data_IF_604959180861
#
_entry.id   IF_604959180861
#
_cell.length_a   1.000
_cell.length_b   1.000
_cell.length_c   1.000
_cell.angle_alpha   90.00
_cell.angle_beta   90.00
_cell.angle_gamma   90.00
#
_symmetry.space_group_name_H-M   'P 1'
#
loop_
_entity.id
_entity.type
_entity.pdbx_description
1 polymer ?
#
# COMPACT_ATOMS: atom_id res chain seq x y z
N UNK A 1 -25.16 -10.55 -78.43
CA UNK A 1 -25.87 -9.70 -77.69
C UNK A 1 -25.06 -9.08 -76.77
N UNK A 2 -25.01 -7.55 -76.68
CA UNK A 2 -24.40 -6.51 -75.74
C UNK A 2 -23.36 -7.00 -75.08
N UNK A 3 -22.21 -5.82 -75.75
CA UNK A 3 -21.46 -4.94 -75.41
C UNK A 3 -21.22 -3.86 -74.07
N UNK A 4 -20.06 -4.04 -74.40
CA UNK A 4 -19.50 -2.20 -73.96
C UNK A 4 -19.47 -2.34 -72.73
N UNK A 5 -18.29 -1.84 -71.97
CA UNK A 5 -17.35 -1.11 -71.40
C UNK A 5 -17.14 -0.33 -69.61
N UNK A 6 -16.34 0.33 -69.69
CA UNK A 6 -16.26 0.44 -68.15
C UNK A 6 -15.85 2.11 -67.73
N UNK A 7 -16.99 2.49 -66.37
CA UNK A 7 -16.84 4.04 -65.90
C UNK A 7 -15.44 3.89 -64.80
N UNK A 8 -14.77 4.60 -65.43
CA UNK A 8 -14.11 6.42 -65.33
C UNK A 8 -14.04 6.58 -63.37
N UNK A 9 -12.92 7.43 -63.19
CA UNK A 9 -12.59 8.57 -62.35
C UNK A 9 -13.70 9.74 -62.41
N UNK A 10 -13.14 10.07 -60.72
CA UNK A 10 -13.43 11.43 -60.51
C UNK A 10 -12.05 11.64 -59.38
N UNK A 11 -11.47 12.38 -59.72
CA UNK A 11 -10.35 13.00 -58.83
C UNK A 11 -10.83 14.55 -58.95
N UNK A 12 -10.67 15.36 -57.89
CA UNK A 12 -10.39 16.85 -58.26
C UNK A 12 -10.06 17.50 -56.64
N UNK A 13 -9.16 17.88 -56.00
CA UNK A 13 -8.38 19.11 -56.20
C UNK A 13 -9.35 20.65 -55.52
N UNK A 14 -8.67 20.72 -54.52
CA UNK A 14 -7.58 21.94 -54.44
C UNK A 14 -8.48 23.30 -54.50
N UNK A 15 -8.41 24.27 -53.62
CA UNK A 15 -7.32 24.98 -53.21
C UNK A 15 -7.90 26.22 -52.57
N UNK A 16 -7.06 27.14 -51.73
CA UNK A 16 -6.81 28.61 -51.33
C UNK A 16 -7.91 29.24 -50.50
N UNK A 17 -7.80 30.56 -49.96
CA UNK A 17 -6.56 30.55 -49.64
C UNK A 17 -6.64 32.17 -48.62
N UNK A 18 -5.89 32.55 -48.33
CA UNK A 18 -5.42 34.26 -47.53
C UNK A 18 -6.47 34.87 -46.55
N UNK A 19 -6.14 35.13 -45.47
CA UNK A 19 -4.50 35.69 -45.04
C UNK A 19 -5.24 37.18 -44.45
N UNK A 20 -4.83 37.73 -43.32
CA UNK A 20 -4.42 39.11 -43.00
C UNK A 20 -3.90 39.08 -41.54
N UNK A 21 -3.13 40.38 -41.79
CA UNK A 21 -2.10 40.69 -40.58
C UNK A 21 -2.91 41.51 -39.69
N UNK A 22 -2.60 41.93 -38.67
CA UNK A 22 -2.27 42.90 -37.33
C UNK A 22 -1.61 42.39 -35.94
N UNK A 23 -1.15 43.69 -36.01
CA UNK A 23 0.03 43.13 -34.37
C UNK A 23 0.00 44.30 -33.32
N UNK A 24 0.75 43.52 -32.46
CA UNK A 24 0.87 44.01 -30.95
C UNK A 24 1.16 45.42 -30.91
N UNK A 25 0.35 46.40 -29.95
CA UNK A 25 1.28 45.73 -28.38
C UNK A 25 0.05 46.01 -27.02
N UNK A 26 0.32 45.46 -26.06
CA UNK A 26 0.12 46.47 -24.42
C UNK A 26 -0.04 45.52 -23.44
N UNK A 27 1.23 45.47 -23.04
CA UNK A 27 1.35 44.88 -21.36
C UNK A 27 0.48 46.00 -19.97
N UNK A 28 -0.53 44.87 -19.68
CA UNK A 28 -0.61 45.66 -18.50
C UNK A 28 -0.14 44.89 -17.43
N UNK A 29 0.91 45.78 -16.28
CA UNK A 29 1.69 45.50 -15.23
C UNK A 29 0.28 45.23 -14.48
N UNK A 30 -0.13 44.50 -13.46
CA UNK A 30 -1.06 44.00 -12.49
C UNK A 30 -0.24 44.32 -11.20
N UNK A 31 -0.59 45.44 -10.34
CA UNK A 31 -0.10 45.36 -8.82
C UNK A 31 0.30 44.12 -7.83
N UNK A 32 1.46 44.05 -7.13
CA UNK A 32 1.55 43.00 -6.27
C UNK A 32 0.32 43.00 -5.31
N UNK A 33 -0.30 42.38 -4.45
CA UNK A 33 -0.70 42.66 -3.18
C UNK A 33 0.00 42.17 -1.70
N UNK A 34 -0.09 43.73 -1.33
CA UNK A 34 0.77 43.66 0.15
C UNK A 34 0.51 42.66 0.83
N UNK A 35 1.04 42.26 1.31
CA UNK A 35 1.33 41.57 3.20
C UNK A 35 0.72 42.33 3.88
N UNK A 36 -0.45 41.83 4.87
CA UNK A 36 -0.47 42.62 6.29
C UNK A 36 -0.01 41.94 7.30
N UNK A 37 0.57 42.26 7.61
CA UNK A 37 0.57 41.71 9.67
C UNK A 37 0.34 42.36 10.11
N UNK A 38 -1.20 41.21 10.81
CA UNK A 38 -1.86 42.39 12.21
C UNK A 38 -1.05 41.60 13.38
N UNK A 39 -0.78 42.38 14.17
CA UNK A 39 -0.42 42.04 15.27
C UNK A 39 -1.73 42.02 16.21
N UNK A 40 -2.24 40.97 17.25
CA UNK A 40 -2.72 40.90 17.98
C UNK A 40 -2.20 40.46 19.00
N UNK A 41 -2.12 41.54 20.24
CA UNK A 41 -1.52 41.64 21.65
C UNK A 41 -2.07 40.81 22.43
N UNK A 42 -1.74 40.44 23.80
CA UNK A 42 -1.96 39.53 24.81
C UNK A 42 -3.98 39.98 25.13
N UNK A 43 -4.40 38.46 25.31
CA UNK A 43 -4.83 38.26 26.96
C UNK A 43 -4.70 36.98 27.47
N UNK A 44 -4.42 37.38 29.04
CA UNK A 44 -4.33 36.56 29.88
C UNK A 44 -5.77 36.27 30.52
N UNK A 45 -5.82 35.04 30.65
CA UNK A 45 -6.87 34.44 31.62
C UNK A 45 -6.46 32.80 32.18
N UNK A 46 -6.34 33.09 33.39
CA UNK A 46 -6.06 32.31 34.83
C UNK A 46 -7.09 31.52 34.73
N UNK A 47 -7.10 30.24 34.43
CA UNK A 47 -7.94 29.12 35.64
C UNK A 47 -7.53 27.75 35.46
N UNK A 48 -7.74 26.95 36.29
CA UNK A 48 -7.10 26.44 37.83
C UNK A 48 -6.71 24.50 37.54
N UNK A 49 -6.40 24.18 38.34
CA UNK A 49 -5.49 22.88 38.33
C UNK A 49 -6.95 22.16 39.27
N UNK A 50 -7.26 21.23 38.16
CA UNK A 50 -7.97 20.10 38.29
C UNK A 50 -7.14 18.39 38.42
N UNK A 51 -7.29 17.85 39.62
CA UNK A 51 -6.34 16.87 39.84
C UNK A 51 -7.37 15.73 39.19
N UNK A 52 -6.47 14.97 38.48
CA UNK A 52 -7.19 13.75 37.55
C UNK A 52 -6.50 12.69 38.08
N UNK A 53 -7.24 11.45 38.84
CA UNK A 53 -7.10 10.77 39.93
C UNK A 53 -6.53 9.31 38.82
N UNK A 54 -6.02 8.73 39.58
CA UNK A 54 -5.08 7.65 39.20
C UNK A 54 -6.38 6.64 38.61
N UNK A 55 -5.99 6.74 37.46
CA UNK A 55 -6.85 5.16 36.53
C UNK A 55 -5.64 4.56 36.16
N UNK A 56 -5.24 2.98 37.04
CA UNK A 56 -4.60 2.32 36.35
C UNK A 56 -4.80 1.55 35.02
N UNK A 57 -3.98 2.31 34.55
CA UNK A 57 -4.12 1.52 32.91
C UNK A 57 -3.73 0.42 32.74
N UNK A 58 -4.39 -0.85 32.07
CA UNK A 58 -4.38 -2.36 32.25
C UNK A 58 -2.89 -2.71 31.46
N UNK A 59 -1.75 -2.54 32.22
CA UNK A 59 -0.52 -3.34 31.45
C UNK A 59 -0.98 -4.56 30.67
N UNK A 60 -1.21 -4.59 29.64
CA UNK A 60 -1.41 -5.66 28.79
C UNK A 60 -0.07 -6.32 28.62
N UNK A 61 0.97 -6.67 29.02
CA UNK A 61 1.69 -7.70 29.77
C UNK A 61 1.71 -8.64 28.66
N UNK A 62 2.10 -8.34 27.33
CA UNK A 62 2.35 -9.50 26.08
C UNK A 62 3.50 -10.21 26.38
N UNK A 63 2.95 -11.46 26.55
CA UNK A 63 3.82 -12.22 27.51
C UNK A 63 4.87 -12.35 26.43
N UNK A 64 6.55 -12.99 26.57
CA UNK A 64 7.60 -13.33 26.05
C UNK A 64 7.30 -14.62 25.60
N UNK A 65 6.01 -15.37 25.61
CA UNK A 65 5.63 -16.48 24.49
C UNK A 65 4.82 -16.09 23.71
N UNK A 66 4.28 -14.69 23.71
CA UNK A 66 3.63 -14.78 21.85
C UNK A 66 4.61 -13.83 21.07
N UNK A 67 5.07 -13.15 21.77
CA UNK A 67 6.05 -13.00 20.67
C UNK A 67 7.54 -13.87 20.03
N UNK A 68 7.23 -15.22 20.94
CA UNK A 68 8.76 -16.04 20.23
C UNK A 68 7.15 -16.80 19.71
N UNK A 69 5.96 -17.36 19.81
CA UNK A 69 5.09 -17.64 18.68
C UNK A 69 4.95 -16.95 17.19
N UNK A 70 5.06 -15.91 17.97
CA UNK A 70 4.75 -15.13 16.70
C UNK A 70 6.12 -14.74 15.67
N UNK A 71 6.94 -14.92 16.04
CA UNK A 71 8.61 -15.22 15.34
C UNK A 71 8.88 -16.58 14.63
N UNK A 72 8.06 -17.87 15.49
CA UNK A 72 8.12 -18.87 14.37
C UNK A 72 7.18 -18.67 13.58
N UNK A 73 6.21 -18.17 13.38
CA UNK A 73 4.60 -18.38 12.76
C UNK A 73 5.46 -17.65 11.50
N UNK A 74 5.78 -16.22 11.72
CA UNK A 74 6.37 -15.56 10.69
C UNK A 74 7.90 -16.45 9.55
N UNK A 75 8.75 -16.90 10.62
CA UNK A 75 9.77 -17.64 9.90
C UNK A 75 8.68 -18.98 9.50
N UNK A 76 7.48 -19.66 9.19
CA UNK A 76 7.10 -20.63 8.95
C UNK A 76 6.15 -20.08 7.31
N UNK A 77 5.76 -18.67 8.05
CA UNK A 77 5.26 -17.87 6.43
C UNK A 77 6.34 -17.54 5.46
N UNK A 78 7.60 -17.19 5.66
CA UNK A 78 8.74 -16.89 4.68
C UNK A 78 9.49 -18.09 3.78
N UNK A 79 9.44 -19.53 4.65
CA UNK A 79 9.24 -20.34 3.96
C UNK A 79 8.27 -21.26 3.04
N UNK A 80 7.60 -20.73 3.77
CA UNK A 80 5.94 -21.24 2.18
C UNK A 80 6.28 -19.96 0.84
N UNK A 81 6.27 -18.88 1.71
CA UNK A 81 6.92 -17.97 0.39
C UNK A 81 7.91 -17.70 -0.29
N UNK A 82 8.92 -18.07 0.02
CA UNK A 82 9.98 -18.87 -0.39
C UNK A 82 9.83 -19.78 -1.36
N UNK A 83 9.69 -20.93 -0.81
CA UNK A 83 8.71 -22.41 -1.91
C UNK A 83 8.22 -21.92 -2.97
N UNK A 84 7.28 -21.08 -2.64
CA UNK A 84 6.13 -20.97 -3.92
C UNK A 84 6.54 -20.01 -5.11
N UNK A 85 7.17 -18.85 -4.78
CA UNK A 85 7.98 -17.84 -4.94
C UNK A 85 9.13 -18.66 -6.33
N UNK A 86 9.76 -19.22 -5.42
CA UNK A 86 10.63 -20.35 -6.00
C UNK A 86 10.17 -21.09 -7.45
N UNK A 87 9.29 -21.70 -7.07
CA UNK A 87 8.48 -22.36 -8.11
C UNK A 87 7.56 -21.93 -9.33
N UNK A 88 7.65 -20.84 -9.19
CA UNK A 88 6.58 -19.41 -9.95
C UNK A 88 8.08 -18.86 -10.61
N UNK A 89 8.97 -18.65 -10.40
CA UNK A 89 9.74 -17.92 -10.77
C UNK A 89 10.08 -16.74 -10.26
N UNK A 90 9.74 -16.38 -9.00
CA UNK A 90 9.33 -14.86 -9.03
C UNK A 90 10.78 -14.46 -7.61
N UNK A 91 11.61 -14.02 -7.33
CA UNK A 91 12.98 -13.61 -6.53
C UNK A 91 11.84 -14.02 -4.77
N UNK A 92 12.39 -14.60 -4.42
CA UNK A 92 11.54 -15.01 -3.18
C UNK A 92 11.74 -13.92 -2.06
N UNK A 93 12.86 -12.63 -2.08
CA UNK A 93 12.83 -11.05 -1.21
C UNK A 93 11.40 -10.41 -1.72
N UNK A 94 11.22 -10.48 -3.50
CA UNK A 94 9.65 -9.83 -3.38
C UNK A 94 8.57 -10.60 -2.53
N UNK A 95 8.27 -12.11 -2.63
CA UNK A 95 7.19 -12.25 -2.17
C UNK A 95 7.28 -11.96 -0.55
N UNK A 96 8.02 -12.06 -0.02
CA UNK A 96 8.53 -11.56 1.56
C UNK A 96 7.78 -10.10 1.49
N UNK A 97 8.35 -9.71 0.91
CA UNK A 97 8.44 -8.28 0.79
C UNK A 97 6.89 -7.53 0.99
N UNK A 98 6.00 -8.44 -0.15
CA UNK A 98 4.97 -8.10 -0.46
C UNK A 98 3.86 -8.60 0.80
N UNK A 99 3.95 -9.78 1.24
CA UNK A 99 3.46 -10.30 2.38
C UNK A 99 3.61 -9.07 3.68
N UNK A 100 4.37 -8.88 3.76
CA UNK A 100 5.16 -7.64 5.08
C UNK A 100 4.04 -6.40 5.02
N UNK A 101 4.21 -5.85 3.35
CA UNK A 101 3.78 -5.00 3.05
C UNK A 101 2.21 -4.14 3.22
N UNK A 102 1.76 -6.31 3.13
CA UNK A 102 0.09 -5.96 2.89
C UNK A 102 -0.20 -6.11 3.92
N UNK A 103 -0.07 -7.16 5.03
CA UNK A 103 -0.34 -7.36 6.45
C UNK A 103 0.16 -7.19 7.39
N UNK A 104 1.79 -7.23 7.25
CA UNK A 104 2.56 -7.26 8.28
C UNK A 104 2.61 -8.46 8.95
N UNK A 105 2.67 -9.77 8.31
CA UNK A 105 2.70 -11.31 8.17
C UNK A 105 1.02 -11.79 9.23
N UNK A 106 0.33 -10.84 9.41
CA UNK A 106 -1.33 -10.77 9.79
C UNK A 106 -1.71 -11.82 8.85
N UNK A 107 -2.36 -13.79 9.18
CA UNK A 107 -2.44 -14.48 8.36
C UNK A 107 -3.95 -13.92 9.08
N UNK A 108 -4.69 -13.55 9.81
CA UNK A 108 -6.02 -13.14 9.71
C UNK A 108 -6.69 -11.88 9.65
N UNK A 109 -5.75 -10.91 8.43
CA UNK A 109 -5.96 -10.03 8.11
C UNK A 109 -7.20 -9.67 7.12
N UNK A 110 -8.10 -9.09 7.30
CA UNK A 110 -9.02 -8.33 6.35
C UNK A 110 -8.96 -7.13 5.61
N UNK A 111 -8.92 -7.14 4.57
CA UNK A 111 -8.45 -5.50 3.89
C UNK A 111 -10.07 -4.95 3.67
N UNK A 112 -9.91 -3.72 3.82
CA UNK A 112 -11.22 -2.82 3.62
C UNK A 112 -11.61 -3.15 2.33
N UNK A 113 -11.77 -3.08 0.94
CA UNK A 113 -12.21 -3.53 -0.16
C UNK A 113 -12.57 -5.03 0.04
N UNK A 114 -12.45 -6.21 1.17
CA UNK A 114 -12.69 -7.39 0.83
C UNK A 114 -11.21 -8.53 0.50
N UNK A 115 -10.11 -8.32 0.68
CA UNK A 115 -8.98 -8.43 0.81
C UNK A 115 -8.77 -9.23 1.92
N UNK A 116 -8.25 -10.83 1.92
CA UNK A 116 -7.91 -11.51 2.84
C UNK A 116 -6.21 -11.94 2.81
N UNK A 117 -6.15 -12.25 4.28
CA UNK A 117 -4.80 -13.12 4.69
C UNK A 117 -3.34 -12.44 4.62
N UNK A 118 -2.72 -13.05 4.70
CA UNK A 118 -1.18 -12.47 4.63
C UNK A 118 -0.61 -11.75 2.91
N UNK A 119 -1.16 -12.32 2.19
CA UNK A 119 -0.81 -11.30 0.84
C UNK A 119 -2.28 -10.93 0.18
N UNK A 120 -3.41 -10.17 1.35
CA UNK A 120 -4.33 -9.70 1.07
C UNK A 120 -4.86 -9.84 -0.48
N UNK A 121 -5.25 -11.16 -0.65
CA UNK A 121 -5.89 -12.15 -1.99
C UNK A 121 -7.25 -11.45 -1.83
N UNK A 122 -7.90 -11.11 -2.89
CA UNK A 122 -8.90 -10.99 -3.49
C UNK A 122 -9.93 -12.08 -3.68
N UNK A 123 -11.35 -12.62 -2.87
CA UNK A 123 -11.66 -13.66 -3.26
C UNK A 123 -11.85 -14.19 -4.70
N UNK A 124 -12.20 -12.65 -5.65
CA UNK A 124 -12.43 -12.78 -7.11
C UNK A 124 -11.11 -13.38 -7.93
N UNK A 125 -9.89 -12.52 -7.26
CA UNK A 125 -8.76 -13.06 -8.02
C UNK A 125 -8.14 -14.54 -7.68
N UNK A 126 -9.01 -15.29 -6.48
CA UNK A 126 -8.24 -16.73 -6.33
C UNK A 126 -8.92 -17.18 -6.85
N UNK A 127 -10.63 -16.85 -7.07
CA UNK A 127 -11.34 -17.55 -8.40
C UNK A 127 -10.91 -17.72 -9.62
N UNK A 128 -10.63 -16.13 -10.22
CA UNK A 128 -10.00 -16.57 -11.45
C UNK A 128 -8.66 -17.65 -11.63
N UNK A 129 -7.91 -17.73 -10.53
CA UNK A 129 -6.58 -18.60 -10.53
C UNK A 129 -6.96 -20.21 -10.23
N UNK A 130 -8.24 -20.47 -10.10
CA UNK A 130 -9.02 -21.83 -9.60
C UNK A 130 -9.23 -21.89 -8.69
N UNK A 131 -9.46 -21.15 -7.54
CA UNK A 131 -9.71 -21.90 -6.11
C UNK A 131 -11.51 -21.65 -6.14
N UNK A 132 -11.96 -23.25 -5.77
CA UNK A 132 -13.25 -23.66 -5.64
C UNK A 132 -13.68 -23.56 -4.40
N UNK A 133 -13.23 -23.14 -2.89
CA UNK A 133 -13.40 -23.01 -2.02
C UNK A 133 -13.89 -22.35 -1.41
N UNK A 134 -14.15 -21.82 0.12
CA UNK A 134 -15.12 -20.67 0.25
C UNK A 134 -14.30 -19.57 0.50
N UNK A 135 -14.73 -18.14 0.84
CA UNK A 135 -13.74 -17.29 1.01
C UNK A 135 -13.05 -17.28 1.79
N UNK A 136 -13.24 -17.52 2.98
CA UNK A 136 -12.46 -17.73 4.17
C UNK A 136 -11.06 -18.78 4.45
N UNK A 137 -11.19 -19.87 3.41
CA UNK A 137 -10.53 -20.90 3.19
C UNK A 137 -8.81 -19.59 2.74
N UNK A 138 -9.13 -18.48 2.09
CA UNK A 138 -7.83 -17.62 2.05
C UNK A 138 -7.41 -16.60 3.30
N UNK A 139 -7.95 -17.10 4.35
CA UNK A 139 -7.45 -17.10 5.85
C UNK A 139 -6.26 -17.74 6.24
N UNK A 140 -6.30 -19.19 5.81
CA UNK A 140 -5.28 -20.27 5.82
C UNK A 140 -4.31 -19.39 5.21
N UNK A 141 -2.92 -19.50 5.77
CA UNK A 141 -1.62 -19.20 5.04
C UNK A 141 -1.12 -19.68 3.94
N UNK A 142 -1.23 -21.23 4.04
CA UNK A 142 -0.80 -21.80 2.87
C UNK A 142 -1.54 -21.86 1.25
N UNK A 143 -2.91 -21.51 1.67
CA UNK A 143 -4.06 -21.40 0.64
C UNK A 143 -3.52 -19.74 0.27
N UNK A 144 -3.44 -19.02 1.13
CA UNK A 144 -3.14 -17.55 0.70
C UNK A 144 -2.23 -17.35 -0.06
N UNK A 145 -0.76 -17.53 0.43
CA UNK A 145 0.65 -17.91 0.09
C UNK A 145 0.38 -18.47 -2.11
N UNK A 146 -0.26 -19.74 -2.01
CA UNK A 146 -0.38 -20.42 -3.26
C UNK A 146 -1.09 -19.43 -4.40
N UNK A 147 -2.30 -18.94 -3.85
CA UNK A 147 -2.69 -17.44 -4.70
C UNK A 147 -2.18 -16.51 -4.75
N UNK A 148 -1.82 -15.68 -3.97
CA UNK A 148 -1.04 -14.72 -4.03
C UNK A 148 0.10 -14.83 -4.74
N UNK A 149 1.15 -15.24 -4.12
CA UNK A 149 2.34 -15.87 -5.36
C UNK A 149 2.23 -16.15 -6.55
N UNK A 150 1.11 -16.60 -6.90
CA UNK A 150 0.41 -17.14 -8.33
C UNK A 150 -0.06 -16.06 -8.71
N UNK A 151 -0.74 -14.93 -8.52
CA UNK A 151 -1.17 -13.67 -9.13
C UNK A 151 -0.11 -13.20 -9.34
N UNK A 152 1.09 -12.93 -8.41
CA UNK A 152 2.46 -11.86 -8.52
C UNK A 152 3.10 -12.52 -9.49
N UNK A 153 3.63 -13.88 -9.51
CA UNK A 153 4.23 -14.27 -10.76
C UNK A 153 3.74 -14.26 -12.24
N UNK A 154 2.30 -14.25 -12.39
CA UNK A 154 1.90 -13.59 -13.15
C UNK A 154 1.87 -11.74 -13.50
N UNK A 155 1.91 -11.45 -12.86
CA UNK A 155 2.48 -9.85 -12.90
C UNK A 155 3.88 -10.12 -13.23
N UNK A 156 4.69 -10.26 -12.76
CA UNK A 156 6.11 -10.27 -13.08
C UNK A 156 6.41 -11.34 -14.39
N UNK A 157 6.05 -12.09 -15.15
CA UNK A 157 5.82 -12.07 -16.10
C UNK A 157 5.55 -11.24 -17.30
N UNK A 158 4.71 -10.50 -17.25
CA UNK A 158 4.07 -9.68 -17.62
C UNK A 158 4.34 -8.31 -17.91
N UNK A 159 5.25 -8.25 -16.93
CA UNK A 159 6.10 -6.64 -16.92
C UNK A 159 7.44 -7.55 -17.05
N UNK A 160 8.48 -8.28 -17.23
CA UNK A 160 9.63 -8.72 -17.82
C UNK A 160 10.57 -8.71 -16.49
N UNK A 161 9.70 -8.57 -15.56
CA UNK A 161 10.88 -8.49 -14.01
C UNK A 161 10.99 -7.23 -13.38
N UNK A 162 10.23 -5.91 -14.55
CA UNK A 162 9.95 -5.11 -13.95
C UNK A 162 9.16 -4.87 -12.13
N UNK A 163 9.86 -4.28 -11.01
CA UNK A 163 9.69 -4.37 -10.18
C UNK A 163 8.00 -3.97 -9.55
N UNK A 164 8.62 -2.55 -10.18
CA UNK A 164 7.61 -1.66 -10.01
C UNK A 164 6.27 -1.58 -10.60
N UNK A 165 6.43 -2.26 -11.66
CA UNK A 165 5.27 -2.66 -12.76
C UNK A 165 4.55 -3.64 -12.53
N UNK A 166 5.56 -4.55 -11.65
CA UNK A 166 4.90 -5.82 -10.98
C UNK A 166 3.76 -5.36 -9.79
N UNK A 167 4.66 -4.91 -9.45
CA UNK A 167 3.49 -4.15 -7.93
C UNK A 167 2.34 -3.41 -8.03
N UNK A 168 2.64 -2.47 -9.10
CA UNK A 168 1.47 -1.67 -9.67
C UNK A 168 -0.05 -3.04 -9.73
N UNK A 169 0.67 -3.54 -10.69
CA UNK A 169 0.09 -4.62 -11.85
C UNK A 169 -1.03 -5.81 -10.30
N UNK A 170 -0.16 -6.13 -9.33
CA UNK A 170 -0.34 -6.98 -8.51
C UNK A 170 -1.66 -6.10 -7.41
N UNK A 171 -0.88 -5.23 -7.05
CA UNK A 171 -2.05 -4.36 -6.38
C UNK A 171 -3.49 -3.64 -7.03
N UNK A 172 -3.42 -3.49 -8.58
CA UNK A 172 -4.26 -2.39 -9.04
C UNK A 172 -4.94 -3.56 -10.18
N UNK A 173 -4.26 -4.52 -10.54
CA UNK A 173 -5.08 -5.72 -11.18
C UNK A 173 -4.25 -5.57 -12.48
N UNK A 174 -4.12 -6.82 -13.18
CA UNK A 174 -3.01 -7.36 -14.34
C UNK A 174 -3.43 -6.22 -15.67
N UNK A 175 -4.24 -5.87 -15.62
CA UNK A 175 -5.07 -4.77 -17.00
C UNK A 175 -4.41 -3.18 -16.46
N UNK A 176 -3.84 -3.19 -15.21
CA UNK A 176 -3.27 -1.46 -15.25
C UNK A 176 -1.93 -1.03 -15.60
N UNK A 177 -1.85 -0.34 -16.61
CA UNK A 177 -0.57 -0.16 -17.22
C UNK A 177 -0.17 1.24 -16.91
N UNK A 178 -0.87 2.33 -15.91
CA UNK A 178 -0.44 3.14 -15.87
C UNK A 178 -0.31 3.55 -14.29
N UNK A 179 1.19 4.14 -13.90
CA UNK A 179 1.84 4.16 -12.68
C UNK A 179 0.94 5.14 -11.81
N UNK A 180 -0.36 5.23 -11.20
CA UNK A 180 -1.35 5.65 -9.86
C UNK A 180 -0.48 5.95 -8.77
N UNK A 181 0.19 7.20 -8.31
CA UNK A 181 0.46 7.80 -7.27
C UNK A 181 0.34 6.81 -6.01
N UNK A 182 -0.65 6.07 -5.73
CA UNK A 182 -1.01 4.80 -4.76
C UNK A 182 0.12 3.73 -5.15
N UNK A 183 0.23 3.42 -6.74
CA UNK A 183 0.83 2.25 -7.15
C UNK A 183 2.53 2.57 -6.84
N UNK A 184 2.62 3.77 -6.79
CA UNK A 184 4.02 4.39 -6.87
C UNK A 184 4.33 4.17 -5.45
N UNK A 185 3.80 4.40 -4.38
CA UNK A 185 3.87 4.53 -3.26
C UNK A 185 3.52 2.89 -2.48
N UNK A 186 3.05 2.24 -3.09
CA UNK A 186 3.19 0.88 -2.89
C UNK A 186 4.60 0.28 -3.20
N UNK A 187 5.04 0.46 -4.31
CA UNK A 187 6.41 0.60 -4.71
C UNK A 187 7.42 0.54 -3.46
N UNK A 188 7.58 2.02 -3.55
CA UNK A 188 8.57 2.68 -2.76
C UNK A 188 8.40 1.63 -0.96
N UNK A 189 7.22 1.31 -0.70
CA UNK A 189 7.06 0.41 0.78
C UNK A 189 7.85 -0.48 0.40
N UNK A 190 7.31 -1.14 -0.63
CA UNK A 190 8.05 -3.13 -0.87
C UNK A 190 9.48 -2.32 -0.97
N UNK A 191 10.53 -1.44 -1.77
CA UNK A 191 11.82 -1.21 -2.06
C UNK A 191 12.42 -0.98 -0.68
N UNK A 192 11.72 -0.23 0.66
CA UNK A 192 12.02 -0.21 1.83
C UNK A 192 12.50 -1.40 2.35
N UNK A 193 11.28 -2.13 2.16
CA UNK A 193 11.40 -3.79 2.75
C UNK A 193 12.77 -4.49 2.49
N UNK A 194 12.20 -4.74 0.81
CA UNK A 194 13.95 -5.48 0.27
C UNK A 194 15.26 -4.65 0.57
N UNK A 195 15.63 -3.90 0.69
CA UNK A 195 16.58 -2.90 1.10
C UNK A 195 16.84 -3.08 2.99
N UNK A 196 15.99 -3.31 3.43
CA UNK A 196 15.86 -3.57 4.87
C UNK A 196 16.52 -5.00 5.15
N UNK A 197 15.52 -6.15 4.44
CA UNK A 197 16.35 -7.37 4.16
C UNK A 197 17.78 -7.64 3.82
N UNK A 198 18.13 -7.27 2.86
CA UNK A 198 19.65 -6.84 2.28
C UNK A 198 20.10 -6.54 3.07
N UNK A 199 20.18 -5.49 3.96
CA UNK A 199 21.19 -5.19 5.25
C UNK A 199 21.40 -6.12 6.38
N UNK A 200 20.16 -6.74 6.00
CA UNK A 200 20.19 -7.70 7.39
C UNK A 200 21.37 -8.79 7.14
N UNK A 201 21.14 -9.53 5.79
CA UNK A 201 21.86 -10.73 5.07
C UNK A 201 23.61 -10.16 5.16
N UNK A 202 23.39 -8.61 4.73
CA UNK A 202 24.89 -8.12 4.78
C UNK A 202 25.58 -7.87 6.56
N UNK A 203 24.60 -8.04 7.05
CA UNK A 203 24.69 -7.51 8.57
C UNK A 203 25.27 -8.59 9.38
N UNK A 204 25.87 -10.10 8.82
CA UNK A 204 26.59 -10.72 9.03
C UNK A 204 28.26 -10.85 8.97
N UNK A 205 28.26 -9.39 8.49
CA UNK A 205 29.73 -8.89 8.21
C UNK A 205 29.96 -7.38 8.95
N UNK A 206 29.37 -7.43 10.73
CA UNK A 206 29.27 -6.38 11.69
C UNK A 206 30.75 -5.47 10.81
N UNK A 207 30.94 -4.56 10.59
CA UNK A 207 31.74 -3.40 10.96
C UNK A 207 32.22 -2.91 12.35
N UNK A 208 33.07 -3.56 13.04
CA UNK A 208 33.00 -2.35 14.33
C UNK A 208 33.16 -1.20 14.31
N UNK A 209 32.25 -0.25 14.23
CA UNK A 209 31.74 1.02 14.22
C UNK A 209 32.54 1.76 15.56
N UNK A 210 33.84 1.89 15.39
CA UNK A 210 34.33 2.28 17.08
C UNK A 210 33.79 4.07 16.78
N UNK A 211 33.05 4.65 16.73
CA UNK A 211 32.66 5.82 16.37
C UNK A 211 31.92 6.13 17.56
N UNK A 212 32.36 6.98 18.81
CA UNK A 212 31.72 7.74 19.91
C UNK A 212 29.82 8.53 19.14
N UNK A 213 28.96 8.09 19.35
CA UNK A 213 27.82 8.43 19.35
C UNK A 213 27.38 9.39 20.53
N UNK A 214 27.85 11.28 20.12
CA UNK A 214 27.70 12.13 21.30
C UNK A 214 26.00 11.40 21.77
N UNK A 215 25.57 10.96 23.09
CA UNK A 215 24.37 10.84 23.40
C UNK A 215 23.30 12.11 22.90
N UNK A 216 22.83 11.55 21.80
CA UNK A 216 20.94 12.56 21.76
C UNK A 216 20.38 11.15 22.60
N UNK A 217 20.39 11.89 24.34
CA UNK A 217 19.31 11.04 25.69
C UNK A 217 18.36 10.72 24.79
N UNK A 218 17.81 9.40 24.72
CA UNK A 218 16.90 9.21 24.94
C UNK A 218 15.46 9.84 25.47
N UNK A 219 15.01 10.96 25.11
CA UNK A 219 13.85 11.61 25.38
C UNK A 219 13.15 11.03 25.91
N UNK A 220 12.61 10.45 26.75
CA UNK A 220 11.47 9.75 27.51
C UNK A 220 10.30 10.06 26.67
N UNK A 221 9.42 9.62 25.60
CA UNK A 221 8.48 9.48 24.72
C UNK A 221 7.76 9.25 25.69
N UNK A 222 7.15 10.58 26.63
CA UNK A 222 6.19 10.91 27.18
C UNK A 222 4.80 10.73 26.37
N UNK A 223 3.74 10.18 27.03
CA UNK A 223 1.99 9.56 26.74
C UNK A 223 1.26 10.45 26.24
N UNK A 224 1.72 11.83 26.00
CA UNK A 224 0.96 12.71 25.73
C UNK A 224 1.65 13.64 24.29
N UNK A 225 1.88 12.55 23.24
CA UNK A 225 2.15 13.06 22.13
C UNK A 225 1.01 13.28 21.51
N UNK A 226 0.59 14.34 21.13
CA UNK A 226 -0.76 14.17 20.08
C UNK A 226 -0.75 13.30 18.54
N UNK A 227 0.25 12.96 17.85
CA UNK A 227 0.43 11.59 17.06
C UNK A 227 0.60 10.33 17.68
N UNK A 228 0.25 10.29 18.61
CA UNK A 228 -0.16 9.11 19.13
C UNK A 228 -1.43 8.73 19.58
N UNK A 229 -1.70 10.05 20.70
CA UNK A 229 -3.36 9.76 20.52
C UNK A 229 -4.17 9.81 18.84
N UNK A 230 -4.05 10.75 18.21
CA UNK A 230 -4.25 10.38 16.76
C UNK A 230 -4.13 9.12 16.11
N UNK A 231 -2.99 8.55 16.52
CA UNK A 231 -2.89 7.06 16.34
C UNK A 231 -3.59 6.22 16.76
N UNK A 232 -4.03 6.44 18.35
CA UNK A 232 -5.09 5.35 18.99
C UNK A 232 -6.30 5.45 18.59
N UNK A 233 -6.54 6.73 18.51
CA UNK A 233 -8.08 6.63 17.81
C UNK A 233 -8.26 6.27 16.34
N UNK A 234 -7.60 6.50 15.56
CA UNK A 234 -7.68 6.01 14.57
C UNK A 234 -7.37 4.42 14.53
N UNK A 235 -6.92 3.58 15.49
CA UNK A 235 -6.51 2.39 15.30
C UNK A 235 -7.77 1.98 16.14
N UNK A 236 -8.44 2.33 17.13
CA UNK A 236 -9.76 2.40 17.71
C UNK A 236 -11.11 2.14 16.54
N UNK A 237 -11.07 3.30 16.20
CA UNK A 237 -12.06 3.27 15.12
C UNK A 237 -12.27 2.42 13.53
N UNK A 238 -10.61 2.33 13.47
CA UNK A 238 -10.51 1.12 12.90
C UNK A 238 -10.89 -0.22 13.11
N UNK A 239 -10.27 -0.99 14.34
CA UNK A 239 -10.82 -1.62 15.07
C UNK A 239 -12.13 -1.75 15.42
N UNK A 240 -13.19 -1.16 15.70
CA UNK A 240 -14.31 -0.88 15.56
C UNK A 240 -15.29 -1.44 14.21
N UNK A 241 -14.86 -0.71 12.85
CA UNK A 241 -15.06 -1.06 11.73
C UNK A 241 -14.61 -2.60 11.32
N UNK A 242 -13.92 -3.25 11.78
CA UNK A 242 -13.28 -4.27 11.34
C UNK A 242 -14.51 -4.73 12.55
N UNK A 243 -14.79 -5.13 13.41
CA UNK A 243 -15.55 -5.76 14.45
C UNK A 243 -17.44 -5.72 13.64
N UNK A 244 -17.49 -4.29 13.22
CA UNK A 244 -18.95 -4.25 12.52
C UNK A 244 -18.81 -5.26 11.15
N UNK A 245 -17.94 -5.17 10.48
CA UNK A 245 -17.66 -6.17 9.65
C UNK A 245 -17.78 -7.68 9.69
N UNK A 246 -16.99 -8.18 10.45
CA UNK A 246 -17.39 -9.45 11.34
C UNK A 246 -18.88 -9.93 12.02
N UNK A 247 -19.46 -8.86 12.24
CA UNK A 247 -20.50 -8.75 13.24
C UNK A 247 -21.67 -9.00 11.83
N UNK A 248 -21.21 -8.44 10.52
CA UNK A 248 -22.37 -8.97 9.23
C UNK A 248 -22.11 -9.95 8.38
N UNK A 249 -20.56 -10.36 8.59
CA UNK A 249 -20.35 -11.54 7.56
C UNK A 249 -20.89 -12.76 8.77
N UNK A 250 -20.80 -12.67 9.91
CA UNK A 250 -21.43 -13.90 10.91
C UNK A 250 -22.69 -13.72 10.11
N UNK A 251 -23.81 -12.73 10.41
CA UNK A 251 -25.18 -12.81 10.38
C UNK A 251 -25.17 -13.57 9.04
N UNK A 252 -24.80 -12.80 7.69
CA UNK A 252 -24.81 -13.68 6.09
C UNK A 252 -24.19 -14.83 6.39
N UNK A 253 -23.19 -15.41 7.32
CA UNK A 253 -23.36 -17.36 7.48
C UNK A 253 -24.35 -17.97 8.74
N UNK A 254 -25.18 -17.22 8.84
CA UNK A 254 -25.90 -17.65 10.18
C UNK A 254 -27.75 -17.59 9.61
N UNK A 255 -28.02 -17.76 8.25
CA UNK A 255 -29.26 -17.67 8.11
C UNK A 255 -29.84 -16.88 6.65
N UNK A 256 -28.81 -17.30 5.53
CA UNK A 256 -29.84 -17.31 3.89
C UNK A 256 -30.48 -18.13 3.87
#
# INVERSE_FOLDING_TARGET
MRQSSPTRAASLSAEAAAGMRGGVPGALVLPRPRLFLVPCAALLLSSPAVAVGGASAPTVTSSAGDAARTASDQASYRRMLAREAEARGVPPAIADAVAYVESGYDAGAVGGVGELGLMQVRPTTAAMLGHTGPAGALLDPATNVRFGVAYLAQAWKLTKGDLCRTLMKYRAGHGEERMSPRSATYCQRVRVRLAATDASLAGTASPSFRGSVRGVSAARLTESDPRSAIARRLWAEHAARVRGIGARIDRIMRGG
#
